data_IF_113916946740
#
_entry.id   IF_113916946740
#
_cell.length_a   1.000
_cell.length_b   1.000
_cell.length_c   1.000
_cell.angle_alpha   90.00
_cell.angle_beta   90.00
_cell.angle_gamma   90.00
#
_symmetry.space_group_name_H-M   'P 1'
#
loop_
_entity.id
_entity.type
_entity.pdbx_description
1 polymer ?
#
# COMPACT_ATOMS: atom_id res chain seq x y z
N UNK A 1 30.47 -5.93 68.57
CA UNK A 1 29.50 -6.83 68.52
C UNK A 1 28.42 -7.04 67.21
N UNK A 2 28.75 -8.15 66.26
CA UNK A 2 27.89 -8.63 64.98
C UNK A 2 27.45 -9.24 64.71
N UNK A 3 25.80 -8.43 65.06
CA UNK A 3 24.36 -8.98 64.73
C UNK A 3 24.61 -10.07 63.13
N UNK A 4 24.52 -11.76 63.74
CA UNK A 4 24.39 -12.57 62.60
C UNK A 4 22.62 -12.50 62.18
N UNK A 5 22.76 -11.46 60.86
CA UNK A 5 21.69 -11.55 60.18
C UNK A 5 20.89 -13.14 59.51
N UNK A 6 19.81 -13.04 59.77
CA UNK A 6 19.18 -14.49 59.68
C UNK A 6 19.11 -14.71 57.83
N UNK A 7 19.47 -15.14 57.34
CA UNK A 7 19.21 -15.94 56.05
C UNK A 7 18.30 -17.02 55.67
N UNK A 8 17.06 -15.95 55.36
CA UNK A 8 15.97 -17.05 55.21
C UNK A 8 15.72 -17.68 53.74
N UNK A 9 15.67 -18.77 54.37
CA UNK A 9 15.91 -20.17 52.91
C UNK A 9 14.60 -20.17 52.21
N UNK A 10 14.57 -20.34 51.30
CA UNK A 10 13.42 -20.25 50.07
C UNK A 10 12.78 -21.49 49.95
N UNK A 11 11.65 -21.76 50.20
CA UNK A 11 10.21 -23.05 50.27
C UNK A 11 10.13 -23.42 49.16
N UNK A 12 9.95 -24.69 48.68
CA UNK A 12 9.93 -25.73 47.33
C UNK A 12 8.89 -25.06 46.70
N UNK A 13 7.44 -24.49 47.77
CA UNK A 13 5.96 -24.39 47.66
C UNK A 13 5.94 -23.22 46.48
N UNK A 14 7.25 -22.00 46.81
CA UNK A 14 6.77 -20.74 46.87
C UNK A 14 7.54 -20.94 45.16
N UNK A 15 8.36 -22.00 45.43
CA UNK A 15 8.86 -21.79 43.71
C UNK A 15 7.51 -22.52 42.89
N UNK A 16 7.58 -23.69 43.55
CA UNK A 16 5.86 -24.27 42.56
C UNK A 16 5.00 -23.43 41.87
N UNK A 17 4.62 -22.21 43.06
CA UNK A 17 3.69 -21.46 42.97
C UNK A 17 4.43 -19.96 42.02
N UNK A 18 5.27 -19.92 41.37
CA UNK A 18 6.00 -19.20 40.92
C UNK A 18 6.27 -19.53 39.63
N UNK A 19 6.15 -21.05 39.24
CA UNK A 19 6.62 -21.64 38.02
C UNK A 19 4.97 -21.72 37.24
N UNK A 20 3.87 -22.18 38.26
CA UNK A 20 2.83 -22.32 37.68
C UNK A 20 2.26 -21.11 37.43
N UNK A 21 2.34 -19.86 37.78
CA UNK A 21 2.05 -18.36 37.49
C UNK A 21 2.21 -18.19 36.54
N UNK A 22 4.16 -17.88 36.28
CA UNK A 22 4.63 -17.92 34.72
C UNK A 22 4.06 -18.78 33.67
N UNK A 23 4.04 -20.16 33.66
CA UNK A 23 3.25 -20.60 33.13
C UNK A 23 1.94 -20.31 32.23
N UNK A 24 0.92 -19.96 33.20
CA UNK A 24 -0.62 -19.56 32.83
C UNK A 24 -0.23 -18.05 32.11
N UNK A 25 0.75 -17.28 33.16
CA UNK A 25 1.05 -15.73 31.80
C UNK A 25 1.50 -15.88 30.55
N UNK A 26 2.49 -17.02 30.61
CA UNK A 26 3.23 -17.42 29.00
C UNK A 26 2.08 -18.13 27.92
N UNK A 27 0.82 -18.37 28.17
CA UNK A 27 -0.02 -18.80 27.39
C UNK A 27 -0.66 -17.80 26.99
N UNK A 28 -1.08 -16.37 27.56
CA UNK A 28 -2.11 -15.07 27.98
C UNK A 28 -0.96 -13.99 26.69
N UNK A 29 0.38 -14.50 26.82
CA UNK A 29 1.14 -13.15 26.78
C UNK A 29 1.58 -13.51 25.19
N UNK A 30 1.16 -14.48 24.48
CA UNK A 30 1.65 -14.48 23.16
C UNK A 30 0.55 -13.10 22.43
N UNK A 31 1.12 -12.47 21.64
CA UNK A 31 0.48 -10.97 20.79
C UNK A 31 0.51 -11.91 19.39
N UNK A 32 -0.97 -11.61 18.36
CA UNK A 32 -0.84 -11.97 17.55
C UNK A 32 -0.21 -11.40 16.27
N UNK A 33 0.64 -11.14 16.00
CA UNK A 33 1.58 -10.29 15.43
C UNK A 33 1.30 -10.51 13.75
N UNK A 34 0.62 -11.62 13.19
CA UNK A 34 0.52 -12.05 12.20
C UNK A 34 -0.49 -10.90 11.77
N UNK A 35 -1.50 -10.74 12.37
CA UNK A 35 -2.76 -9.75 11.95
C UNK A 35 -1.85 -8.46 11.91
N UNK A 36 -1.63 -7.46 13.06
CA UNK A 36 -0.77 -6.54 13.13
C UNK A 36 -0.03 -6.07 12.07
N UNK A 37 0.62 -7.24 11.41
CA UNK A 37 1.38 -6.52 10.25
C UNK A 37 0.33 -6.43 8.73
N UNK A 38 0.09 -7.30 8.70
CA UNK A 38 -1.34 -7.12 7.60
C UNK A 38 -2.00 -5.83 7.90
N UNK A 39 -2.26 -5.74 8.78
CA UNK A 39 -3.12 -4.31 9.17
C UNK A 39 -2.22 -2.95 8.67
N UNK A 40 -0.99 -3.30 8.98
CA UNK A 40 -0.02 -2.07 8.93
C UNK A 40 0.41 -1.58 7.02
N UNK A 41 0.18 -3.03 6.42
CA UNK A 41 0.79 -3.17 5.83
C UNK A 41 -0.55 -2.29 4.97
N UNK A 42 -1.74 -2.93 4.69
CA UNK A 42 -2.88 -1.94 4.36
C UNK A 42 -2.80 -0.70 4.80
N UNK A 43 -2.82 0.33 6.06
CA UNK A 43 -2.33 1.01 6.32
C UNK A 43 -1.59 2.09 5.55
N UNK A 44 -0.52 1.36 5.66
CA UNK A 44 0.55 1.99 4.07
C UNK A 44 0.00 1.81 2.67
N UNK A 45 -0.58 1.04 2.42
CA UNK A 45 -1.54 1.02 0.97
C UNK A 45 -2.75 2.41 1.06
N UNK A 46 -2.88 2.34 1.83
CA UNK A 46 -4.12 3.28 2.37
C UNK A 46 -3.39 4.80 2.02
N UNK A 47 -2.66 5.20 3.07
CA UNK A 47 -1.87 6.06 2.39
C UNK A 47 -1.50 6.37 1.27
N UNK A 48 -0.58 5.68 0.56
CA UNK A 48 -0.36 6.20 -0.97
C UNK A 48 -1.48 5.84 -1.52
N UNK A 49 -2.17 5.69 -1.49
CA UNK A 49 -3.71 5.79 -2.67
C UNK A 49 -4.41 7.13 -1.89
N UNK A 50 -4.03 7.67 -0.93
CA UNK A 50 -4.41 8.97 -0.86
C UNK A 50 -3.79 10.02 -0.93
N UNK A 51 -2.38 10.26 -1.09
CA UNK A 51 -1.38 10.81 -1.26
C UNK A 51 -1.55 11.30 -3.09
N UNK A 52 -1.72 9.52 -3.74
CA UNK A 52 -1.97 9.71 -5.25
C UNK A 52 -3.28 10.66 -5.46
N UNK A 53 -4.47 9.82 -4.95
CA UNK A 53 -5.61 11.02 -4.99
C UNK A 53 -5.27 12.43 -4.69
N UNK A 54 -5.18 12.96 -3.51
CA UNK A 54 -4.81 13.82 -3.15
C UNK A 54 -3.87 14.80 -4.68
N UNK A 55 -3.23 14.30 -5.34
CA UNK A 55 -2.30 14.67 -6.43
C UNK A 55 -3.15 14.80 -7.73
N UNK A 56 -4.20 13.98 -8.13
CA UNK A 56 -4.56 14.05 -8.70
C UNK A 56 -6.20 14.79 -8.64
N UNK A 57 -6.70 15.05 -7.66
CA UNK A 57 -7.53 15.65 -7.20
C UNK A 57 -6.99 17.45 -7.34
N UNK A 58 -6.07 17.77 -6.76
CA UNK A 58 -5.54 19.25 -7.40
C UNK A 58 -5.27 19.28 -9.12
N UNK A 59 -5.36 18.42 -9.30
CA UNK A 59 -5.02 18.58 -11.36
C UNK A 59 -5.69 18.55 -11.70
N UNK A 60 -7.05 17.33 -11.49
CA UNK A 60 -8.13 17.27 -12.48
C UNK A 60 -9.10 18.26 -13.33
N UNK A 61 -9.45 19.27 -12.72
CA UNK A 61 -9.86 20.10 -13.19
C UNK A 61 -8.63 21.48 -14.50
N UNK A 62 -7.74 21.12 -14.06
CA UNK A 62 -6.73 22.03 -14.77
C UNK A 62 -6.21 21.06 -16.26
N UNK A 63 -6.48 20.07 -16.13
CA UNK A 63 -6.19 18.77 -17.13
C UNK A 63 -7.29 19.30 -17.97
N UNK A 64 -8.59 19.27 -17.48
CA UNK A 64 -10.32 19.37 -17.96
C UNK A 64 -9.83 20.91 -18.69
N UNK A 65 -9.74 21.69 -18.15
CA UNK A 65 -9.99 22.81 -18.72
C UNK A 65 -8.73 23.59 -19.59
N UNK A 66 -7.35 22.81 -19.91
CA UNK A 66 -6.96 22.99 -21.18
C UNK A 66 -6.71 21.86 -21.95
N UNK A 67 -7.42 20.73 -21.90
CA UNK A 67 -7.86 20.11 -22.29
C UNK A 67 -6.18 18.67 -22.95
N UNK A 68 -6.05 18.78 -21.77
CA UNK A 68 -4.49 17.94 -21.31
C UNK A 68 -4.87 16.37 -22.01
N UNK A 69 -3.65 16.07 -22.56
CA UNK A 69 -3.95 14.94 -23.53
C UNK A 69 -3.85 13.34 -22.42
N UNK A 70 -4.81 12.81 -22.77
CA UNK A 70 -4.38 11.43 -21.86
C UNK A 70 -2.90 10.86 -21.72
N UNK A 71 -2.24 10.83 -22.48
CA UNK A 71 -0.67 10.73 -22.30
C UNK A 71 0.17 11.75 -22.16
N UNK A 72 -0.19 13.09 -21.71
CA UNK A 72 0.67 13.70 -21.63
C UNK A 72 0.10 13.70 -19.85
N UNK A 73 -1.30 13.85 -18.97
CA UNK A 73 -1.78 12.94 -17.88
C UNK A 73 -0.77 11.93 -17.70
N UNK A 74 -0.86 11.12 -18.25
CA UNK A 74 -0.15 9.92 -18.00
C UNK A 74 1.42 10.01 -17.03
N UNK A 75 1.74 11.17 -18.10
CA UNK A 75 3.03 11.68 -17.93
C UNK A 75 3.56 12.49 -16.51
N UNK A 76 2.33 13.58 -16.73
CA UNK A 76 2.63 14.38 -15.42
C UNK A 76 2.47 12.96 -14.21
N UNK A 77 1.43 12.55 -13.91
CA UNK A 77 1.59 11.31 -12.57
C UNK A 77 2.77 10.97 -13.18
N UNK A 78 2.96 9.66 -13.68
CA UNK A 78 4.79 9.44 -13.75
C UNK A 78 5.28 10.18 -12.97
N UNK A 79 5.47 11.39 -13.55
CA UNK A 79 6.87 12.03 -13.34
C UNK A 79 6.68 13.16 -12.00
N UNK A 80 5.05 13.30 -11.16
CA UNK A 80 5.27 13.53 -9.85
C UNK A 80 5.21 12.33 -8.51
N UNK A 81 5.32 11.26 -9.24
CA UNK A 81 5.82 10.20 -8.37
C UNK A 81 7.08 9.56 -8.60
N UNK A 82 7.87 9.87 -9.13
CA UNK A 82 9.62 10.22 -9.71
C UNK A 82 10.36 11.00 -8.91
N UNK A 83 11.15 10.15 -8.07
CA UNK A 83 12.05 11.11 -7.21
C UNK A 83 13.54 10.89 -7.60
N UNK A 84 14.49 11.20 -7.53
CA UNK A 84 16.16 10.75 -7.68
C UNK A 84 16.46 10.75 -6.13
N UNK A 85 15.88 10.85 -4.87
CA UNK A 85 15.89 10.63 -3.47
C UNK A 85 14.90 9.75 -3.06
N UNK A 86 15.78 8.13 -3.11
CA UNK A 86 14.86 6.98 -2.31
C UNK A 86 13.95 7.29 -1.51
N UNK A 87 14.59 8.23 -0.27
CA UNK A 87 13.84 8.30 0.67
C UNK A 87 12.42 8.90 0.45
N UNK A 88 12.01 9.32 -0.49
CA UNK A 88 11.09 10.64 -0.66
C UNK A 88 9.77 9.47 -2.14
N UNK A 89 10.82 8.56 -1.95
CA UNK A 89 9.38 7.93 -3.18
C UNK A 89 8.62 7.14 -2.00
N UNK A 90 7.54 6.31 -2.41
CA UNK A 90 6.19 6.10 -1.84
C UNK A 90 7.15 4.44 -1.85
N UNK A 91 7.21 3.84 -0.63
CA UNK A 91 7.62 2.27 -0.50
C UNK A 91 5.93 1.51 -0.35
N UNK A 92 6.41 0.93 -1.29
CA UNK A 92 5.24 -0.70 -1.39
C UNK A 92 4.82 -1.07 -0.12
N UNK A 93 4.08 -1.14 0.74
CA UNK A 93 4.04 -1.76 1.86
C UNK A 93 3.69 -3.21 2.12
N UNK A 94 3.40 -4.10 0.82
CA UNK A 94 3.37 -5.30 1.37
C UNK A 94 5.12 -6.39 0.63
N UNK A 95 5.67 -5.41 -0.81
CA UNK A 95 7.20 -6.42 -0.91
C UNK A 95 7.90 -5.04 -0.16
N UNK A 96 7.74 -4.24 0.34
CA UNK A 96 8.96 -3.40 1.03
C UNK A 96 9.99 -2.14 0.09
N UNK A 97 9.57 -2.36 -1.00
CA UNK A 97 10.24 -1.87 -1.97
C UNK A 97 9.92 -0.09 -2.58
N UNK A 98 11.00 0.02 -2.24
CA UNK A 98 11.26 1.88 -2.79
C UNK A 98 11.27 2.35 -4.23
N UNK A 99 10.44 2.06 -4.99
CA UNK A 99 10.33 2.33 -6.88
C UNK A 99 9.41 3.40 -7.10
N UNK A 100 9.82 4.14 -8.06
CA UNK A 100 9.17 5.37 -8.48
C UNK A 100 8.39 4.91 -9.22
N UNK A 101 7.29 5.51 -10.04
CA UNK A 101 6.24 5.48 -10.49
C UNK A 101 6.70 5.11 -12.19
N UNK A 102 5.65 3.98 -12.54
CA UNK A 102 5.96 3.50 -13.66
C UNK A 102 4.53 3.73 -14.22
N UNK A 103 4.78 3.89 -15.89
CA UNK A 103 3.21 3.54 -16.97
C UNK A 103 3.58 2.19 -17.78
N UNK A 104 2.27 1.34 -17.43
CA UNK A 104 2.36 0.06 -18.09
C UNK A 104 0.97 -0.16 -18.78
N UNK A 105 0.92 -1.10 -19.34
CA UNK A 105 -0.22 -1.43 -20.52
C UNK A 105 -1.42 -1.98 -19.92
N UNK A 106 -2.27 -2.06 -20.02
CA UNK A 106 -3.71 -2.58 -19.38
C UNK A 106 -3.63 -4.09 -19.79
N UNK A 107 -2.78 -4.44 -20.61
CA UNK A 107 -3.27 -6.02 -20.63
C UNK A 107 -1.84 -7.05 -20.36
N UNK A 108 -0.99 -6.32 -19.66
CA UNK A 108 0.49 -6.60 -18.84
C UNK A 108 -0.06 -7.10 -17.88
N UNK A 109 0.99 -8.43 -17.19
CA UNK A 109 1.39 -8.60 -16.21
C UNK A 109 1.90 -7.36 -15.65
N UNK A 110 1.48 -6.37 -14.77
CA UNK A 110 2.12 -5.57 -14.05
C UNK A 110 3.26 -5.48 -13.31
N UNK A 111 4.58 -6.09 -13.63
CA UNK A 111 5.82 -6.66 -12.91
C UNK A 111 6.47 -4.96 -12.36
N UNK A 112 5.75 -4.67 -11.82
CA UNK A 112 6.03 -3.21 -11.00
C UNK A 112 5.87 -3.30 -9.61
N UNK A 113 7.47 -3.76 -8.78
CA UNK A 113 7.45 -3.77 -7.58
C UNK A 113 7.06 -1.74 -7.29
N UNK A 114 6.98 -0.64 -7.79
CA UNK A 114 6.60 0.05 -7.52
C UNK A 114 5.11 0.39 -6.88
N UNK A 115 5.40 1.46 -5.99
CA UNK A 115 4.18 1.41 -5.16
C UNK A 115 3.00 2.23 -5.87
N UNK A 116 3.35 2.76 -7.25
CA UNK A 116 2.22 3.60 -8.38
C UNK A 116 2.50 3.39 -9.74
N UNK A 117 1.56 2.60 -10.12
CA UNK A 117 1.54 2.40 -11.62
C UNK A 117 0.15 2.85 -12.72
N UNK A 118 0.54 3.48 -13.58
CA UNK A 118 -0.34 4.10 -14.23
C UNK A 118 -0.57 3.51 -15.54
N UNK A 119 -1.63 2.94 -15.59
CA UNK A 119 -1.90 1.67 -16.86
C UNK A 119 -2.70 2.84 -18.25
N UNK A 120 -1.86 2.69 -19.53
CA UNK A 120 -2.53 2.90 -20.40
C UNK A 120 -2.03 1.98 -21.36
N UNK A 121 -2.74 1.98 -22.48
CA UNK A 121 -4.84 2.89 -22.28
C UNK A 121 -5.64 1.69 -21.94
N UNK A 122 -6.21 3.03 -20.82
CA UNK A 122 -7.20 2.15 -20.18
C UNK A 122 -8.57 3.32 -20.09
N UNK A 123 -9.52 2.59 -21.11
CA UNK A 123 -10.66 3.33 -22.04
C UNK A 123 -11.71 2.84 -21.46
N UNK A 124 -11.74 1.95 -20.85
CA UNK A 124 -13.29 1.07 -19.97
C UNK A 124 -13.30 1.94 -18.85
N UNK A 125 -14.58 1.25 -17.80
CA UNK A 125 -15.18 1.70 -16.67
C UNK A 125 -14.55 0.75 -15.58
N UNK A 126 -13.76 -0.57 -16.04
CA UNK A 126 -13.91 -1.66 -14.89
C UNK A 126 -12.60 -1.66 -14.53
N UNK A 127 -12.26 -2.46 -13.34
CA UNK A 127 -10.95 -2.34 -13.02
C UNK A 127 -9.98 -3.10 -13.82
N UNK A 128 -8.69 -2.78 -13.62
CA UNK A 128 -7.89 -3.78 -14.65
C UNK A 128 -8.07 -5.40 -14.13
N UNK A 129 -7.88 -6.12 -15.40
CA UNK A 129 -8.08 -7.80 -14.78
C UNK A 129 -6.70 -7.79 -14.79
N UNK A 130 -6.42 -7.95 -13.90
CA UNK A 130 -4.68 -8.64 -13.48
C UNK A 130 -4.75 -10.51 -13.23
N UNK A 131 -5.67 -10.96 -13.23
CA UNK A 131 -5.95 -12.35 -13.15
C UNK A 131 -4.85 -13.16 -13.42
N UNK A 132 -4.09 -12.95 -14.50
CA UNK A 132 -2.75 -14.15 -15.58
C UNK A 132 -1.38 -13.90 -14.65
N UNK A 133 -1.20 -12.44 -14.06
CA UNK A 133 -0.56 -12.45 -13.13
C UNK A 133 0.11 -11.54 -12.23
N UNK A 134 0.03 -12.03 -11.48
CA UNK A 134 -0.69 -11.59 -10.05
C UNK A 134 1.17 -11.41 -9.13
N UNK A 135 2.47 -11.70 -9.39
CA UNK A 135 3.62 -11.81 -8.90
C UNK A 135 3.92 -10.08 -8.36
N UNK A 136 3.16 -8.99 -8.99
CA UNK A 136 3.89 -7.75 -8.67
C UNK A 136 3.26 -6.68 -8.57
N UNK A 137 1.92 -6.87 -8.64
CA UNK A 137 0.82 -5.87 -8.68
C UNK A 137 0.68 -5.54 -7.31
N UNK A 138 0.76 -6.68 -6.36
CA UNK A 138 0.76 -6.22 -4.81
C UNK A 138 0.96 -5.34 -3.95
N UNK A 139 0.00 -4.84 -3.24
CA UNK A 139 0.41 -3.32 -2.48
C UNK A 139 0.50 -2.09 -3.11
N UNK A 140 0.84 -2.34 -4.43
CA UNK A 140 0.83 -1.08 -5.42
C UNK A 140 -0.93 -0.55 -5.68
N UNK A 141 -0.75 0.69 -6.32
CA UNK A 141 -2.31 1.79 -6.40
C UNK A 141 -2.23 1.79 -7.98
N UNK A 142 -2.90 1.41 -8.50
CA UNK A 142 -3.01 1.27 -9.59
C UNK A 142 -4.17 2.62 -10.48
N UNK A 143 -3.24 3.66 -11.28
CA UNK A 143 -4.11 4.61 -11.58
C UNK A 143 -4.26 4.30 -13.27
N UNK A 144 -5.64 4.64 -13.57
CA UNK A 144 -6.86 4.82 -14.63
C UNK A 144 -6.50 5.97 -15.54
N UNK A 145 -6.48 6.45 -16.31
CA UNK A 145 -6.84 7.47 -17.10
C UNK A 145 -7.38 7.19 -18.26
N UNK A 146 -8.99 7.50 -18.20
CA UNK A 146 -9.98 7.43 -19.37
C UNK A 146 -10.00 9.00 -20.26
N UNK A 147 -9.83 8.69 -21.24
CA UNK A 147 -10.22 9.26 -22.66
C UNK A 147 -10.72 8.62 -23.80
N UNK A 148 -11.24 8.84 -24.47
CA UNK A 148 -11.40 8.20 -26.46
C UNK A 148 -9.96 8.22 -27.07
N UNK A 149 -9.07 8.60 -27.11
CA UNK A 149 -7.74 7.57 -26.98
C UNK A 149 -6.62 8.66 -26.33
N UNK A 150 -5.64 8.48 -26.58
CA UNK A 150 -4.22 8.97 -26.15
C UNK A 150 -3.85 10.31 -26.49
N UNK A 151 -4.78 10.79 -27.61
CA UNK A 151 -4.58 12.58 -27.85
C UNK A 151 -5.60 12.58 -27.49
N UNK A 152 -6.81 12.42 -26.76
CA UNK A 152 -7.93 13.11 -26.43
C UNK A 152 -7.88 13.58 -24.98
N UNK A 153 -8.55 14.64 -24.82
CA UNK A 153 -8.53 15.08 -22.92
C UNK A 153 -9.05 14.10 -22.46
N UNK A 154 -8.50 13.98 -21.25
CA UNK A 154 -9.10 13.48 -19.62
C UNK A 154 -10.26 13.45 -19.52
N UNK A 155 -11.34 12.54 -19.27
CA UNK A 155 -12.83 12.63 -18.69
C UNK A 155 -12.49 11.93 -17.55
N UNK A 156 -11.86 11.37 -16.73
CA UNK A 156 -12.01 10.60 -15.41
C UNK A 156 -10.73 10.11 -15.34
N UNK A 157 -10.51 10.29 -13.99
CA UNK A 157 -9.11 9.03 -13.29
C UNK A 157 -9.35 8.23 -12.55
N UNK A 158 -9.27 7.15 -12.99
CA UNK A 158 -9.78 6.21 -11.13
C UNK A 158 -8.56 5.87 -10.41
N UNK A 159 -8.82 5.47 -9.46
CA UNK A 159 -7.38 4.90 -8.50
C UNK A 159 -8.19 3.22 -8.15
N UNK A 160 -7.05 2.57 -8.00
CA UNK A 160 -7.46 0.80 -7.69
C UNK A 160 -6.39 0.59 -7.32
N UNK A 161 -6.73 -0.21 -5.85
CA UNK A 161 -5.83 -0.61 -4.49
C UNK A 161 -5.63 -1.93 -4.42
N UNK A 162 -4.76 -2.69 -4.53
CA UNK A 162 -4.66 -3.99 -4.59
C UNK A 162 -3.31 -5.00 -4.08
N UNK A 163 -4.52 -5.62 -2.77
CA UNK A 163 -3.89 -5.44 -1.26
C UNK A 163 -3.49 -7.33 -1.31
N UNK A 164 -3.11 -7.34 -0.36
CA UNK A 164 -2.37 -8.75 -0.40
C UNK A 164 -3.00 -9.94 -1.74
N UNK A 165 -1.94 -10.59 -2.45
CA UNK A 165 -2.32 -11.92 -3.07
C UNK A 165 -3.16 -11.21 -4.48
N UNK A 166 -2.77 -9.81 -4.51
CA UNK A 166 -3.14 -9.04 -6.14
C UNK A 166 -4.91 -9.00 -5.96
N UNK A 167 -4.97 -8.88 -4.57
CA UNK A 167 -6.60 -8.99 -5.01
C UNK A 167 -7.21 -7.53 -5.17
N UNK A 168 -8.10 -7.23 -5.66
CA UNK A 168 -8.69 -5.67 -5.16
C UNK A 168 -9.38 -5.80 -4.64
N UNK A 169 -8.97 -4.35 -3.85
CA UNK A 169 -9.56 -3.67 -2.70
C UNK A 169 -10.80 -2.94 -3.14
N UNK A 170 -11.96 -3.45 -3.41
CA UNK A 170 -12.93 -2.48 -3.79
C UNK A 170 -13.70 -1.04 -3.08
N UNK A 171 -13.56 -1.83 -1.83
CA UNK A 171 -13.66 -0.12 -1.00
C UNK A 171 -12.77 0.57 -1.26
N UNK A 172 -11.40 0.63 -1.68
CA UNK A 172 -10.56 1.58 -1.85
C UNK A 172 -10.47 2.39 -3.27
N UNK A 173 -11.34 1.40 -4.03
CA UNK A 173 -11.06 2.73 -5.19
C UNK A 173 -11.99 3.79 -5.52
N UNK A 174 -10.95 4.73 -6.14
CA UNK A 174 -11.52 5.78 -6.20
C UNK A 174 -11.59 6.42 -7.30
N UNK A 175 -13.21 6.85 -7.48
CA UNK A 175 -13.36 7.50 -9.00
C UNK A 175 -13.12 9.02 -8.92
N UNK A 176 -12.44 10.02 -9.82
CA UNK A 176 -12.08 11.27 -9.79
C UNK A 176 -12.90 11.81 -10.67
N UNK A 177 -13.50 12.60 -11.24
CA UNK A 177 -14.36 13.54 -12.73
C UNK A 177 -13.84 14.69 -12.45
N UNK A 178 -14.17 15.28 -13.00
CA UNK A 178 -13.69 16.83 -13.21
C UNK A 178 -15.14 17.85 -12.42
#
# INVERSE_FOLDING_TARGET
>A
MMGRRKDSGFTLIELMIVIAVIGILAIVLVPRIGTIKSQAKEAGLDTNVRVVQAYVESKIDKWVANKVKQSDVVAEIVNAFTFTDTSKQLVNPITSEAANAVSAPDTDAISANSSVVVLQPHNNNEPPDLSTTIPNAEGAVLVTVKAANENSKVEKVSIFAYGTGGKLLTDKTVVITP
#
